data_IF_025703081833
#
_entry.id   IF_025703081833
#
_cell.length_a   1.000
_cell.length_b   1.000
_cell.length_c   1.000
_cell.angle_alpha   90.00
_cell.angle_beta   90.00
_cell.angle_gamma   90.00
#
_symmetry.space_group_name_H-M   'P 1'
#
loop_
_entity.id
_entity.type
_entity.pdbx_description
1 polymer ?
#
# COMPACT_ATOMS: atom_id res chain seq x y z
N UNK A 1 7.89 1.31 5.76
CA UNK A 1 8.48 0.63 5.20
C UNK A 1 9.43 0.46 4.09
N UNK A 2 9.31 -0.54 3.67
CA UNK A 2 10.39 -0.72 2.27
C UNK A 2 10.16 -1.01 0.71
N UNK A 3 10.38 -0.54 -0.39
CA UNK A 3 10.74 -0.67 -1.52
C UNK A 3 11.43 -2.15 -1.56
N UNK A 4 11.19 -3.07 -2.13
CA UNK A 4 12.18 -4.05 -2.78
C UNK A 4 11.50 -4.80 -3.82
N UNK A 5 12.36 -5.05 -4.56
CA UNK A 5 11.79 -5.41 -6.39
C UNK A 5 10.56 -5.31 -6.98
N UNK A 6 10.42 -4.03 -6.37
CA UNK A 6 8.85 -3.54 -7.42
C UNK A 6 7.73 -3.83 -6.07
N UNK A 7 8.36 -4.48 -4.88
CA UNK A 7 6.94 -4.65 -3.99
C UNK A 7 7.37 -3.81 -2.52
N UNK A 8 6.06 -3.48 -1.94
CA UNK A 8 6.35 -2.78 -0.88
C UNK A 8 5.96 -3.19 0.60
N UNK A 9 7.20 -3.79 0.80
CA UNK A 9 6.61 -4.70 2.31
C UNK A 9 6.28 -3.88 3.35
N UNK A 10 5.23 -4.44 3.90
CA UNK A 10 4.32 -4.05 5.05
C UNK A 10 4.52 -4.57 6.00
N UNK A 11 5.40 -3.97 7.12
CA UNK A 11 4.95 -4.71 8.93
C UNK A 11 3.60 -5.53 9.34
N UNK A 12 3.83 -6.14 9.72
CA UNK A 12 2.89 -6.94 10.59
C UNK A 12 2.10 -6.27 11.40
N UNK A 13 2.35 -5.55 12.35
CA UNK A 13 2.19 -4.41 13.05
C UNK A 13 0.89 -3.70 12.58
N UNK A 14 1.50 -2.88 11.57
CA UNK A 14 0.60 -1.98 10.65
C UNK A 14 -0.32 -3.02 9.98
N UNK A 15 -0.56 -4.26 9.52
CA UNK A 15 -0.95 -4.81 8.46
C UNK A 15 -1.96 -5.61 9.20
N UNK A 16 -1.79 -5.78 10.95
CA UNK A 16 -2.68 -6.24 11.77
C UNK A 16 -3.85 -5.40 12.10
N UNK A 17 -2.94 -3.88 12.14
CA UNK A 17 -4.32 -3.09 12.94
C UNK A 17 -4.71 -2.23 12.10
N UNK A 18 -4.66 -2.04 11.15
CA UNK A 18 -4.78 -1.12 10.07
C UNK A 18 -5.43 -1.92 8.69
N UNK A 19 -5.22 -2.54 8.23
CA UNK A 19 -5.35 -3.52 7.22
C UNK A 19 -6.28 -4.77 6.92
N UNK A 20 -6.99 -5.47 8.36
CA UNK A 20 -7.91 -5.77 8.62
C UNK A 20 -7.37 -7.25 8.29
N UNK A 21 -5.87 -7.42 8.41
CA UNK A 21 -4.79 -9.09 7.67
C UNK A 21 -6.00 -9.97 6.66
N UNK A 22 -6.63 -9.28 6.14
CA UNK A 22 -7.29 -9.46 4.43
C UNK A 22 -6.20 -9.74 3.37
N UNK A 23 -6.54 -10.78 2.80
CA UNK A 23 -5.68 -11.02 1.53
C UNK A 23 -5.64 -9.86 0.53
N UNK A 24 -6.80 -8.89 0.69
CA UNK A 24 -6.99 -7.88 -0.28
C UNK A 24 -6.83 -6.35 0.40
N UNK A 25 -6.60 -5.33 -0.45
CA UNK A 25 -6.64 -3.97 -0.05
C UNK A 25 -7.08 -3.13 -0.60
N UNK A 26 -8.07 -2.09 -0.84
CA UNK A 26 -8.17 -1.32 -2.10
C UNK A 26 -6.69 -0.37 -2.21
N UNK A 27 -6.78 -0.15 -3.25
CA UNK A 27 -5.16 1.11 -3.34
C UNK A 27 -5.74 2.18 -4.47
N UNK A 28 -5.03 3.54 -4.21
CA UNK A 28 -4.93 4.60 -5.48
C UNK A 28 -4.07 5.11 -5.42
N UNK A 29 -3.68 5.28 -6.26
CA UNK A 29 -1.94 6.29 -6.77
C UNK A 29 -2.42 7.46 -7.63
N UNK A 30 -1.75 8.68 -6.69
CA UNK A 30 -2.20 10.37 -7.42
C UNK A 30 -0.45 10.61 -7.78
N UNK A 31 -0.69 10.71 -8.98
CA UNK A 31 0.47 11.24 -9.88
C UNK A 31 1.15 12.78 -9.20
N UNK A 32 -0.19 13.51 -9.29
CA UNK A 32 0.41 14.65 -8.51
C UNK A 32 0.92 14.95 -7.08
N UNK A 33 1.03 14.07 -6.59
CA UNK A 33 1.85 14.40 -4.90
C UNK A 33 1.96 12.98 -4.97
N UNK A 34 2.92 11.93 -5.84
CA UNK A 34 3.36 10.90 -5.99
C UNK A 34 3.21 9.98 -4.50
N UNK A 35 2.13 9.69 -4.50
CA UNK A 35 1.31 9.16 -2.91
C UNK A 35 0.30 7.81 -3.75
N UNK A 36 0.87 6.64 -3.04
CA UNK A 36 -0.16 5.80 -2.48
C UNK A 36 -1.12 5.60 -1.50
N UNK A 37 -2.15 5.79 -1.68
CA UNK A 37 -3.65 5.37 -0.59
C UNK A 37 -4.15 3.60 -0.63
N UNK A 38 -3.52 3.05 0.64
CA UNK A 38 -4.16 2.09 0.46
C UNK A 38 -4.64 1.99 1.90
N UNK A 39 -6.04 1.29 1.81
CA UNK A 39 -7.41 1.20 2.91
C UNK A 39 -7.32 -0.67 2.79
N UNK A 40 -8.06 -0.86 4.17
CA UNK A 40 -8.54 -2.12 4.29
C UNK A 40 -10.13 -2.25 3.59
N UNK A 41 -10.25 -3.36 3.97
CA UNK A 41 -11.63 -4.06 2.68
C UNK A 41 -12.58 -3.10 3.53
N UNK A 42 -12.68 -3.26 4.87
CA UNK A 42 -13.83 -2.77 5.81
C UNK A 42 -13.88 -1.28 5.74
N UNK A 43 -13.35 -0.26 4.91
CA UNK A 43 -13.10 1.00 4.84
C UNK A 43 -14.47 1.57 3.51
N UNK A 44 -15.24 0.92 3.48
CA UNK A 44 -16.09 1.28 2.23
C UNK A 44 -16.36 2.26 1.76
N UNK A 45 -16.08 3.97 2.42
CA UNK A 45 -15.71 5.02 2.13
C UNK A 45 -15.02 5.11 1.25
N UNK A 46 -13.71 4.78 1.17
CA UNK A 46 -12.70 4.88 0.74
C UNK A 46 -13.17 4.88 -0.63
N UNK A 47 -14.08 3.64 -1.42
CA UNK A 47 -13.63 3.15 -2.62
C UNK A 47 -14.84 4.38 -3.14
N UNK A 48 -15.79 5.10 -2.52
CA UNK A 48 -16.67 5.83 -3.00
C UNK A 48 -16.31 7.26 -3.16
N UNK A 49 -14.96 7.59 -2.26
CA UNK A 49 -13.95 8.89 -2.48
C UNK A 49 -13.13 9.13 -3.54
N UNK A 50 -12.80 7.38 -3.43
CA UNK A 50 -11.21 7.34 -4.62
C UNK A 50 -11.39 6.21 -5.88
N UNK A 51 -10.58 6.33 -7.49
CA UNK A 51 -11.13 5.72 -8.30
C UNK A 51 -9.87 4.43 -7.54
N UNK A 52 -10.65 4.02 -7.19
CA UNK A 52 -9.63 2.75 -6.87
C UNK A 52 -9.16 1.33 -7.46
N UNK A 53 -8.68 0.56 -6.48
CA UNK A 53 -8.23 -0.17 -7.53
C UNK A 53 -8.19 -1.93 -6.52
N UNK A 54 -8.79 -3.11 -6.12
CA UNK A 54 -8.15 -4.34 -5.94
C UNK A 54 -6.87 -4.81 -5.83
N UNK A 55 -6.02 -5.08 -4.83
CA UNK A 55 -4.35 -5.45 -4.93
C UNK A 55 -4.82 -6.31 -4.29
N UNK A 56 -3.86 -8.02 -4.24
CA UNK A 56 -3.71 -8.50 -3.13
C UNK A 56 -2.48 -8.68 -2.44
N UNK A 57 -2.76 -8.37 -1.19
CA UNK A 57 -1.42 -8.97 -0.29
C UNK A 57 -0.92 -9.79 0.22
N UNK A 58 -0.29 -10.52 -0.33
CA UNK A 58 0.99 -11.82 -0.48
C UNK A 58 1.82 -11.56 1.16
N UNK A 59 1.66 -12.81 2.02
CA UNK A 59 1.99 -13.33 2.54
C UNK A 59 3.93 -13.38 2.32
N UNK A 60 4.52 -12.29 3.21
CA UNK A 60 6.12 -12.59 3.19
C UNK A 60 6.91 -13.25 3.75
N UNK A 61 6.45 -13.53 5.10
CA UNK A 61 6.91 -14.28 6.30
C UNK A 61 5.49 -14.66 6.87
N UNK A 62 6.16 -15.90 7.76
CA UNK A 62 5.23 -16.38 9.14
C UNK A 62 4.72 -15.41 10.39
N UNK A 63 5.64 -14.33 10.09
CA UNK A 63 5.46 -13.29 11.36
C UNK A 63 4.53 -11.98 10.95
N UNK A 64 3.58 -12.41 9.44
CA UNK A 64 2.64 -11.53 9.57
C UNK A 64 2.76 -10.25 8.33
N UNK A 65 4.19 -10.02 8.14
CA UNK A 65 4.46 -9.00 7.23
C UNK A 65 4.16 -9.47 6.11
N UNK A 66 3.45 -8.25 5.00
CA UNK A 66 2.47 -8.44 3.82
C UNK A 66 3.62 -8.11 2.53
N UNK A 67 3.72 -8.64 1.65
CA UNK A 67 3.73 -7.79 0.05
C UNK A 67 2.74 -6.99 -0.57
N UNK A 68 2.81 -5.88 -1.07
CA UNK A 68 1.54 -5.00 -2.14
C UNK A 68 3.15 -5.00 -3.42
N UNK A 69 2.65 -5.28 -4.62
CA UNK A 69 2.90 -5.38 -6.20
C UNK A 69 2.74 -3.97 -6.24
N UNK A 70 3.79 -3.23 -6.67
CA UNK A 70 3.70 -1.71 -6.81
C UNK A 70 4.15 -1.37 -8.03
N UNK A 71 5.07 -2.71 -8.75
CA UNK A 71 5.94 -1.98 -9.70
C UNK A 71 5.24 -1.51 -11.37
N UNK A 72 4.26 -2.03 -11.83
CA UNK A 72 3.38 -1.16 -12.64
C UNK A 72 3.70 0.62 -12.72
N UNK A 73 3.00 0.55 -11.31
CA UNK A 73 2.65 2.00 -10.88
C UNK A 73 4.24 3.04 -10.96
N UNK A 74 5.21 2.25 -10.69
CA UNK A 74 6.85 2.85 -10.51
C UNK A 74 6.67 3.02 -12.03
N UNK A 75 6.75 2.50 -13.00
CA UNK A 75 6.97 2.12 -14.56
C UNK A 75 6.36 3.37 -14.87
N UNK A 76 4.96 3.67 -14.96
CA UNK A 76 3.44 4.19 -15.39
C UNK A 76 4.03 6.04 -15.53
N UNK A 77 4.53 5.88 -14.46
CA UNK A 77 5.19 6.78 -13.55
C UNK A 77 6.06 7.76 -13.86
N UNK A 78 7.60 6.73 -14.16
CA UNK A 78 8.65 6.88 -14.50
C UNK A 78 8.63 7.56 -12.64
N UNK A 79 8.93 6.64 -11.99
CA UNK A 79 9.48 6.58 -10.42
C UNK A 79 10.59 5.67 -9.95
N UNK A 80 11.67 6.20 -8.90
CA UNK A 80 12.68 5.65 -8.72
C UNK A 80 12.04 4.07 -8.15
N UNK A 81 12.47 2.94 -8.85
CA UNK A 81 11.98 1.93 -9.10
C UNK A 81 13.47 0.95 -7.70
N UNK A 82 14.20 1.63 -7.65
CA UNK A 82 15.66 1.11 -6.66
C UNK A 82 14.69 0.77 -5.27
N UNK A 83 15.62 -0.40 -4.54
CA UNK A 83 15.40 -0.83 -3.25
C UNK A 83 15.66 0.48 -2.30
N UNK A 84 14.83 0.81 -1.59
CA UNK A 84 14.52 2.13 -0.31
C UNK A 84 13.69 2.47 0.35
N UNK A 85 13.92 2.56 1.50
CA UNK A 85 13.37 2.96 3.06
C UNK A 85 11.84 4.12 2.34
N UNK A 86 10.59 3.47 2.53
CA UNK A 86 9.54 4.97 1.95
C UNK A 86 8.95 5.62 2.96
N UNK A 87 9.05 6.23 2.82
CA UNK A 87 7.56 6.72 3.81
C UNK A 87 6.29 7.19 4.13
N UNK A 88 6.11 7.35 5.08
CA UNK A 88 4.44 6.61 5.16
C UNK A 88 3.77 7.44 5.92
N UNK A 89 2.65 7.60 6.20
CA UNK A 89 1.47 8.46 7.55
C UNK A 89 0.70 7.17 7.73
N UNK A 90 -0.19 7.39 8.48
CA UNK A 90 -1.81 6.89 8.65
C UNK A 90 -2.37 7.88 9.42
N UNK A 91 -3.67 7.73 8.45
CA UNK A 91 -4.39 8.71 9.02
C UNK A 91 -4.93 8.22 10.03
N UNK A 92 -6.04 9.23 10.97
CA UNK A 92 -7.25 8.70 11.56
C UNK A 92 -8.15 7.91 11.15
N UNK A 93 -8.36 8.17 9.79
CA UNK A 93 -9.41 7.64 9.35
C UNK A 93 -8.55 5.95 8.93
N UNK A 94 -7.99 5.78 9.09
CA UNK A 94 -7.06 4.57 9.05
C UNK A 94 -6.81 3.93 7.52
N UNK A 95 -6.05 5.00 6.80
CA UNK A 95 -6.14 4.87 5.46
C UNK A 95 -4.36 5.44 5.53
N UNK A 96 -3.44 4.19 5.29
CA UNK A 96 -2.02 4.26 4.54
C UNK A 96 -1.55 5.00 3.33
N UNK A 97 -0.77 5.98 3.66
CA UNK A 97 -0.48 6.81 2.62
C UNK A 97 1.06 6.83 2.49
N UNK A 98 1.54 6.14 1.45
CA UNK A 98 2.97 5.82 1.39
C UNK A 98 3.38 6.75 0.08
N UNK A 99 4.79 7.57 0.30
CA UNK A 99 5.49 8.38 -0.92
C UNK A 99 6.08 7.18 -1.66
N UNK A 100 6.02 7.25 -2.79
CA UNK A 100 6.46 6.60 -4.04
C UNK A 100 7.53 7.25 -4.82
#
# INVERSE_FOLDING_TARGET
>A
MLLKNGHIIIPADIVTKWLDTDDYVNMVYYPERSQLLVAAKSKTFFEKLHKTKWMVLKDKNLQGDKTLYVREILIDNDLDDADRPLRFEIKTTGIVTIDL
#
